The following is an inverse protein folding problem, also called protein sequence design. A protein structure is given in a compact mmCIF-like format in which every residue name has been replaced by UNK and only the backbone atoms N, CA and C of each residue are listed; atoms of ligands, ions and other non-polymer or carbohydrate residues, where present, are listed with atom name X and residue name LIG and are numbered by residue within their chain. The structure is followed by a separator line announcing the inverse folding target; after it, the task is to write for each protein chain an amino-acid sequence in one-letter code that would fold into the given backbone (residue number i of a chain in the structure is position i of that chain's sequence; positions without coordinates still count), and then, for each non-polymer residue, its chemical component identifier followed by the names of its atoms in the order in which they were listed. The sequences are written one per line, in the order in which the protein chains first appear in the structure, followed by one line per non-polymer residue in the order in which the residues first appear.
data_IF_507862965215
#
_entry.id   IF_507862965215
#
_cell.length_a   1.000
_cell.length_b   1.000
_cell.length_c   1.000
_cell.angle_alpha   90.00
_cell.angle_beta   90.00
_cell.angle_gamma   90.00
#
_symmetry.space_group_name_H-M   'P 1'
#
loop_
_entity.id
_entity.type
_entity.pdbx_description
1 polymer ?
#
# COMPACT_ATOMS: atom_id res chain seq x y z
N UNK A 1 -41.62 71.73 6.31
CA UNK A 1 -41.70 71.46 5.25
C UNK A 1 -40.43 71.64 4.62
N UNK A 2 -39.68 70.76 3.79
CA UNK A 2 -39.61 69.29 3.62
C UNK A 2 -38.11 68.61 3.89
N UNK A 3 -38.56 67.34 3.94
CA UNK A 3 -37.30 66.63 4.30
C UNK A 3 -36.56 65.89 3.27
N UNK A 4 -35.07 66.20 3.51
CA UNK A 4 -33.91 65.11 2.53
C UNK A 4 -32.91 64.67 3.57
N UNK A 5 -33.93 63.50 4.00
CA UNK A 5 -32.24 62.69 4.54
C UNK A 5 -31.95 61.78 3.42
N UNK A 6 -30.84 61.56 2.68
CA UNK A 6 -30.17 60.67 2.22
C UNK A 6 -29.46 59.38 2.84
N UNK A 7 -30.49 58.34 2.37
CA UNK A 7 -30.51 56.87 3.01
C UNK A 7 -29.12 56.06 2.06
N UNK A 8 -28.27 55.95 2.05
CA UNK A 8 -26.98 55.05 1.58
C UNK A 8 -27.16 53.88 2.10
N UNK A 9 -27.84 52.98 1.41
CA UNK A 9 -27.86 51.58 1.33
C UNK A 9 -27.02 51.13 0.12
N UNK A 10 -26.02 50.56 1.16
CA UNK A 10 -25.20 49.64 0.79
C UNK A 10 -25.52 48.06 1.02
N UNK A 11 -25.92 47.41 -0.67
CA UNK A 11 -26.09 46.33 -0.67
C UNK A 11 -25.10 45.52 -0.47
N UNK A 12 -25.29 44.18 -0.03
CA UNK A 12 -24.15 43.63 0.75
C UNK A 12 -24.63 41.93 0.52
N UNK A 13 -24.40 41.60 -0.89
CA UNK A 13 -24.78 40.16 -1.62
C UNK A 13 -24.43 39.34 -0.88
N UNK A 14 -24.93 38.67 0.46
CA UNK A 14 -23.87 37.41 0.80
C UNK A 14 -24.12 36.41 -0.23
N UNK A 15 -23.08 35.66 -0.37
CA UNK A 15 -23.22 34.61 -1.02
C UNK A 15 -23.43 33.20 -0.69
N UNK A 16 -24.14 32.83 -0.99
CA UNK A 16 -24.65 31.44 -0.50
C UNK A 16 -23.49 30.38 -0.77
N UNK A 17 -23.15 29.42 0.29
CA UNK A 17 -22.22 28.37 0.88
C UNK A 17 -22.53 27.57 -0.24
N UNK A 18 -21.41 27.01 -0.85
CA UNK A 18 -21.82 26.20 -1.73
C UNK A 18 -21.81 24.15 -0.72
N UNK A 19 -22.88 24.34 -0.28
CA UNK A 19 -23.21 22.88 0.47
C UNK A 19 -23.21 21.54 -0.12
N UNK A 20 -22.20 21.11 0.03
CA UNK A 20 -21.76 19.76 -1.02
C UNK A 20 -22.70 18.95 -0.19
N UNK A 21 -23.54 17.97 -0.75
CA UNK A 21 -24.65 17.12 -0.23
C UNK A 21 -23.76 15.80 -0.50
N UNK A 22 -23.14 15.42 1.49
CA UNK A 22 -21.95 14.13 1.40
C UNK A 22 -23.12 12.79 1.30
N UNK A 23 -24.25 13.29 0.84
CA UNK A 23 -25.34 11.92 0.91
C UNK A 23 -25.43 11.49 -0.96
N UNK A 24 -25.32 12.50 -1.37
CA UNK A 24 -25.05 12.61 -3.23
C UNK A 24 -23.95 11.74 -3.54
N UNK A 25 -22.60 11.96 -2.63
CA UNK A 25 -21.13 11.35 -2.91
C UNK A 25 -21.12 10.02 -2.15
N UNK A 26 -22.09 9.65 -1.82
CA UNK A 26 -22.42 8.32 -1.29
C UNK A 26 -22.80 7.04 -1.95
N UNK A 27 -23.31 7.97 -3.08
CA UNK A 27 -24.61 6.63 -4.16
C UNK A 27 -23.23 6.43 -5.23
N UNK A 28 -22.28 6.97 -5.46
CA UNK A 28 -21.42 7.23 -6.64
C UNK A 28 -20.11 6.80 -6.25
N UNK A 29 -19.96 5.93 -5.37
CA UNK A 29 -18.68 5.45 -4.72
C UNK A 29 -18.71 3.96 -4.57
N UNK A 30 -18.16 3.25 -5.99
CA UNK A 30 -18.00 1.61 -6.20
C UNK A 30 -17.19 1.14 -5.00
N UNK A 31 -17.88 0.38 -3.85
CA UNK A 31 -17.81 0.15 -2.44
C UNK A 31 -16.30 -1.05 -2.81
N UNK A 32 -16.59 -1.83 -3.89
CA UNK A 32 -15.69 -3.04 -3.94
C UNK A 32 -13.90 -2.47 -4.19
N UNK A 33 -14.17 -1.65 -5.24
CA UNK A 33 -12.38 -1.05 -5.64
C UNK A 33 -12.22 -0.04 -3.89
N UNK A 34 -12.98 0.49 -3.31
CA UNK A 34 -12.87 1.24 -2.41
C UNK A 34 -12.01 0.40 -0.74
N UNK A 35 -12.71 -0.85 -0.73
CA UNK A 35 -12.50 -2.02 0.07
C UNK A 35 -10.64 -2.41 0.11
N UNK A 36 -11.33 -2.74 -1.62
CA UNK A 36 -9.50 -3.27 -1.71
C UNK A 36 -8.54 -1.83 -1.90
N UNK A 37 -8.71 -0.97 -2.16
CA UNK A 37 -8.05 0.00 -1.33
C UNK A 37 -7.59 0.32 0.11
N UNK A 38 -8.55 -0.06 0.74
CA UNK A 38 -8.60 0.07 2.45
C UNK A 38 -7.09 -1.47 2.87
N UNK A 39 -7.91 -2.46 1.84
CA UNK A 39 -7.00 -3.70 2.27
C UNK A 39 -5.37 -3.06 2.00
N UNK A 40 -5.38 -2.77 0.83
CA UNK A 40 -3.60 -2.29 0.48
C UNK A 40 -3.19 -1.13 1.47
N UNK A 41 -4.04 -0.29 2.32
CA UNK A 41 -3.77 0.68 3.01
C UNK A 41 -2.98 -0.12 4.44
N UNK A 42 -3.68 -0.91 5.00
CA UNK A 42 -3.00 -1.86 5.77
C UNK A 42 -2.21 -2.56 5.40
N UNK A 43 -2.20 -3.19 5.04
CA UNK A 43 -0.70 -3.63 4.05
C UNK A 43 0.43 -2.93 4.32
N UNK A 44 0.36 -1.94 3.39
CA UNK A 44 1.31 -0.81 3.82
C UNK A 44 1.91 -0.01 4.73
N UNK A 45 1.06 -0.13 5.90
CA UNK A 45 1.17 0.20 7.51
C UNK A 45 1.30 -1.22 8.32
N UNK A 46 1.41 -2.51 7.62
CA UNK A 46 1.46 -3.74 8.19
C UNK A 46 3.07 -4.27 8.04
N UNK A 47 3.51 -3.88 6.71
CA UNK A 47 4.88 -3.95 6.69
C UNK A 47 5.78 -2.19 7.00
N UNK A 48 5.76 -2.40 8.07
CA UNK A 48 6.00 -1.33 9.07
C UNK A 48 6.63 -1.66 10.34
N UNK A 49 7.40 -1.50 11.36
CA UNK A 49 7.64 -1.57 12.75
C UNK A 49 6.52 -0.99 13.63
N UNK A 50 6.01 -2.38 13.98
CA UNK A 50 4.88 -2.08 14.94
C UNK A 50 5.11 -1.14 16.01
N UNK A 51 4.33 0.19 15.68
CA UNK A 51 4.03 1.24 17.01
C UNK A 51 3.65 0.23 17.92
N UNK A 52 3.35 1.14 19.21
CA UNK A 52 2.21 0.59 20.33
C UNK A 52 1.06 0.78 20.13
N UNK A 53 0.26 1.46 19.03
CA UNK A 53 -1.25 1.38 18.62
C UNK A 53 -1.42 -0.18 17.64
N UNK A 54 -0.13 -0.06 16.82
CA UNK A 54 -0.28 -1.03 15.78
C UNK A 54 0.00 -2.51 16.54
N UNK A 55 0.82 -2.56 17.29
CA UNK A 55 0.69 -3.31 18.19
C UNK A 55 -0.18 -3.80 19.45
N UNK A 56 -1.54 -3.48 19.50
CA UNK A 56 -2.53 -3.42 20.02
C UNK A 56 -3.35 -3.97 19.74
N UNK A 57 -3.33 -2.90 18.26
CA UNK A 57 -4.82 -3.85 17.21
C UNK A 57 -4.21 -4.95 17.29
N UNK A 58 -2.97 -5.82 16.49
CA UNK A 58 -3.02 -6.95 16.78
C UNK A 58 -2.86 -7.75 17.45
N UNK A 59 -2.25 -7.64 19.06
CA UNK A 59 -2.66 -8.33 19.56
C UNK A 59 -4.30 -8.48 20.22
N UNK A 60 -5.26 -7.49 20.21
CA UNK A 60 -6.68 -7.72 20.42
C UNK A 60 -7.42 -8.61 19.13
N UNK A 61 -6.59 -9.08 18.11
CA UNK A 61 -7.48 -9.39 16.44
C UNK A 61 -8.37 -8.09 15.81
N UNK A 62 -8.05 -6.46 16.51
CA UNK A 62 -8.75 -6.27 15.65
C UNK A 62 -8.32 -5.89 14.32
N UNK A 63 -7.29 -5.97 13.48
CA UNK A 63 -6.86 -6.04 12.35
C UNK A 63 -7.17 -7.09 11.99
N UNK A 64 -7.40 -8.32 12.23
CA UNK A 64 -7.80 -9.46 11.92
C UNK A 64 -9.64 -9.26 11.23
N UNK A 65 -10.48 -8.81 12.56
CA UNK A 65 -10.95 -8.34 12.31
C UNK A 65 -11.60 -7.50 10.90
N UNK A 66 -10.63 -6.63 11.18
CA UNK A 66 -11.09 -5.54 10.15
C UNK A 66 -10.85 -6.11 8.63
N UNK A 67 -9.82 -6.53 8.24
CA UNK A 67 -9.67 -7.26 6.82
C UNK A 67 -10.32 -8.09 6.64
N UNK A 68 -11.18 -9.13 7.50
CA UNK A 68 -12.31 -10.20 7.22
C UNK A 68 -14.15 -8.98 7.02
N UNK A 69 -13.88 -8.04 7.52
CA UNK A 69 -15.09 -6.91 6.84
C UNK A 69 -14.82 -6.17 5.66
N UNK A 70 -13.42 -5.52 5.43
CA UNK A 70 -12.71 -5.23 4.01
C UNK A 70 -12.95 -6.60 3.12
N UNK A 71 -12.95 -7.75 3.26
CA UNK A 71 -12.77 -9.12 2.56
C UNK A 71 -13.92 -9.50 2.08
N UNK A 72 -15.46 -9.22 2.91
CA UNK A 72 -16.79 -9.57 2.59
C UNK A 72 -16.98 -8.17 1.91
N UNK A 73 -16.44 -7.03 1.54
CA UNK A 73 -16.89 -6.01 0.97
C UNK A 73 -16.31 -5.60 -0.48
N UNK A 74 -15.17 -6.88 -0.40
CA UNK A 74 -14.52 -7.04 -1.70
C UNK A 74 -15.16 -8.27 -2.58
N UNK A 75 -14.97 -8.09 -3.33
CA UNK A 75 -15.85 -8.86 -5.01
C UNK A 75 -14.26 -10.24 -5.07
N UNK A 76 -13.94 -10.28 -3.95
CA UNK A 76 -12.18 -11.30 -4.58
C UNK A 76 -12.76 -12.49 -3.28
N UNK A 77 -12.50 -13.27 -3.95
CA UNK A 77 -12.22 -15.36 -3.41
C UNK A 77 -10.94 -15.37 -2.47
N UNK A 78 -11.06 -14.16 -2.00
CA UNK A 78 -9.84 -14.72 -0.65
C UNK A 78 -9.92 -15.15 0.92
N UNK A 79 -9.35 -16.02 1.07
CA UNK A 79 -9.29 -16.18 2.66
C UNK A 79 -9.45 -15.10 3.50
N UNK A 80 -9.71 -15.16 4.55
CA UNK A 80 -8.91 -13.75 5.43
C UNK A 80 -8.21 -14.37 6.11
N UNK A 81 -6.63 -13.51 6.51
CA UNK A 81 -5.68 -13.96 7.19
C UNK A 81 -6.18 -14.01 8.49
N UNK A 82 -4.76 -15.00 9.26
CA UNK A 82 -5.28 -14.39 11.13
C UNK A 82 -4.08 -13.62 11.24
N UNK A 83 -3.96 -12.67 11.37
CA UNK A 83 -2.45 -10.97 12.04
C UNK A 83 -2.88 -10.89 13.12
N UNK A 84 -3.65 -12.16 14.08
CA UNK A 84 -3.44 -11.77 15.54
C UNK A 84 -1.79 -11.90 16.56
N UNK A 85 -1.23 -11.06 17.15
CA UNK A 85 0.00 -11.62 17.70
C UNK A 85 -0.08 -12.15 19.03
N UNK A 86 0.62 -12.73 19.55
CA UNK A 86 1.11 -13.34 20.83
C UNK A 86 1.72 -13.37 21.38
N UNK A 87 2.95 -13.26 20.78
CA UNK A 87 4.34 -12.55 21.51
C UNK A 87 4.36 -11.01 21.75
N UNK A 88 5.22 -11.04 22.78
CA UNK A 88 4.94 -9.26 23.35
C UNK A 88 5.45 -8.81 21.80
N UNK A 89 5.79 -6.71 22.19
CA UNK A 89 6.08 -6.15 21.64
C UNK A 89 7.62 -6.32 20.75
N UNK A 90 8.22 -6.59 22.01
CA UNK A 90 9.70 -6.47 21.66
C UNK A 90 10.10 -7.43 20.94
N UNK A 91 9.41 -8.57 21.21
CA UNK A 91 9.72 -9.59 20.46
C UNK A 91 9.18 -9.72 18.56
N UNK A 92 8.06 -9.15 18.43
CA UNK A 92 7.83 -8.55 17.36
C UNK A 92 8.35 -7.64 16.69
N UNK A 93 9.06 -6.61 17.28
CA UNK A 93 9.81 -5.64 16.76
C UNK A 93 11.17 -6.30 16.58
N UNK A 94 11.95 -7.16 17.34
CA UNK A 94 13.07 -8.19 16.72
C UNK A 94 13.10 -9.02 16.02
N UNK A 95 11.72 -9.08 16.02
CA UNK A 95 11.80 -10.48 14.48
C UNK A 95 11.74 -8.76 13.06
N UNK A 96 11.13 -7.93 13.24
CA UNK A 96 11.00 -6.87 11.94
C UNK A 96 12.39 -6.71 11.85
N UNK A 97 13.20 -6.11 12.31
CA UNK A 97 14.59 -5.76 12.30
C UNK A 97 15.52 -6.86 12.31
N UNK A 98 15.19 -8.23 12.11
CA UNK A 98 15.52 -9.04 11.58
C UNK A 98 15.64 -9.63 10.61
N UNK A 99 14.46 -9.35 10.26
CA UNK A 99 13.98 -9.77 8.78
C UNK A 99 14.03 -9.02 7.80
N UNK A 100 14.11 -7.53 7.98
CA UNK A 100 13.99 -6.64 7.42
C UNK A 100 15.16 -5.24 7.07
N UNK A 101 15.43 -5.23 8.37
CA UNK A 101 16.30 -4.26 8.87
C UNK A 101 18.06 -4.14 8.58
N UNK A 102 18.07 -5.48 9.46
CA UNK A 102 19.40 -5.80 10.11
C UNK A 102 20.37 -6.20 8.41
N UNK A 103 21.05 -5.82 7.79
CA UNK A 103 21.91 -6.82 7.04
C UNK A 103 23.47 -7.12 7.37
N UNK A 104 23.89 -8.41 7.00
CA UNK A 104 25.01 -9.32 7.09
C UNK A 104 26.27 -8.56 6.78
N UNK A 105 27.04 -8.19 7.08
CA UNK A 105 28.06 -8.04 6.91
C UNK A 105 29.61 -9.35 7.01
N UNK A 106 30.04 -10.25 6.84
CA UNK A 106 31.25 -10.66 6.87
C UNK A 106 32.51 -10.02 6.37
N UNK A 107 33.73 -9.85 6.99
CA UNK A 107 35.04 -9.62 6.48
C UNK A 107 35.34 -10.89 5.80
N UNK A 108 35.27 -11.15 4.27
CA UNK A 108 35.88 -12.56 3.42
C UNK A 108 37.66 -12.54 3.78
N UNK A 109 38.13 -11.43 3.44
CA UNK A 109 39.50 -11.38 3.76
C UNK A 109 40.09 -10.58 4.47
N UNK A 110 40.59 -10.65 5.64
CA UNK A 110 41.30 -9.77 6.87
C UNK A 110 42.79 -8.90 5.88
N UNK A 111 43.14 -9.70 4.85
CA UNK A 111 44.38 -9.54 4.67
C UNK A 111 44.23 -7.81 3.60
N UNK A 112 43.02 -7.51 2.90
CA UNK A 112 43.10 -6.57 1.92
C UNK A 112 41.78 -5.74 2.54
N UNK A 113 40.71 -6.86 3.47
CA UNK A 113 39.84 -5.30 4.21
C UNK A 113 38.44 -5.48 3.16
N UNK A 114 38.38 -7.03 2.23
CA UNK A 114 37.11 -7.16 1.77
C UNK A 114 35.79 -7.37 2.50
N UNK A 115 35.05 -6.68 2.63
CA UNK A 115 33.68 -6.42 3.26
C UNK A 115 32.28 -7.36 1.78
N UNK A 116 32.09 -8.32 2.99
CA UNK A 116 30.60 -9.14 1.73
C UNK A 116 29.70 -8.02 2.83
N UNK A 117 28.83 -7.75 2.09
CA UNK A 117 27.51 -6.97 2.37
C UNK A 117 26.46 -7.32 2.01
N UNK A 118 26.07 -8.35 2.69
CA UNK A 118 24.06 -8.58 2.45
C UNK A 118 23.50 -7.77 2.89
N UNK A 119 22.31 -7.44 1.94
CA UNK A 119 21.04 -6.74 2.95
C UNK A 119 20.55 -7.61 3.77
N UNK A 120 19.43 -7.13 4.29
CA UNK A 120 18.48 -7.93 5.19
C UNK A 120 17.87 -9.05 4.70
N UNK A 121 17.65 -10.39 5.19
CA UNK A 121 17.05 -11.19 4.86
C UNK A 121 16.10 -11.54 3.58
N UNK A 122 15.13 -10.39 3.92
CA UNK A 122 13.99 -10.04 3.09
C UNK A 122 14.29 -8.79 3.03
N UNK A 123 14.58 -8.32 1.49
CA UNK A 123 14.29 -6.89 1.06
C UNK A 123 13.01 -6.29 1.27
N UNK A 124 12.97 -4.93 1.24
CA UNK A 124 11.80 -4.53 1.54
C UNK A 124 11.98 -3.64 -0.05
N UNK A 125 12.56 -3.73 -0.63
CA UNK A 125 13.00 -3.33 -2.19
C UNK A 125 12.78 -4.13 -3.51
N UNK A 126 12.03 -3.69 -4.14
CA UNK A 126 11.58 -4.53 -5.63
C UNK A 126 12.41 -4.99 -6.51
N UNK A 127 13.84 -4.26 -6.43
CA UNK A 127 14.97 -4.29 -7.36
C UNK A 127 15.56 -5.50 -7.00
N UNK A 128 15.22 -6.02 -5.57
CA UNK A 128 16.57 -7.34 -5.15
C UNK A 128 15.47 -8.50 -5.33
N UNK A 129 14.39 -8.60 -5.85
CA UNK A 129 13.27 -9.36 -6.32
C UNK A 129 13.97 -9.64 -7.83
N UNK A 130 14.40 -8.75 -8.48
CA UNK A 130 14.67 -8.89 -10.29
C UNK A 130 16.16 -8.84 -10.81
N UNK A 131 16.88 -9.74 -11.13
CA UNK A 131 18.00 -10.23 -10.92
C UNK A 131 18.33 -9.50 -12.27
N UNK A 132 17.29 -9.63 -13.47
CA UNK A 132 17.84 -9.29 -14.47
C UNK A 132 17.60 -7.70 -14.99
N UNK A 133 16.62 -6.82 -14.20
CA UNK A 133 16.54 -5.50 -14.44
C UNK A 133 17.72 -4.95 -13.57
N UNK A 134 17.96 -3.50 -14.14
CA UNK A 134 18.73 -2.54 -12.58
C UNK A 134 18.03 -1.71 -11.82
N UNK A 135 18.32 -2.16 -10.67
CA UNK A 135 17.45 -0.85 -10.10
C UNK A 135 17.52 0.58 -10.68
N UNK A 136 18.24 0.94 -11.24
CA UNK A 136 17.76 2.20 -11.82
C UNK A 136 16.32 2.32 -12.65
N UNK A 137 16.24 1.52 -13.82
CA UNK A 137 15.33 1.13 -14.22
C UNK A 137 13.78 1.09 -13.62
N UNK A 138 13.83 0.17 -12.55
CA UNK A 138 12.39 -0.02 -11.84
C UNK A 138 12.48 0.90 -11.48
N UNK A 139 13.38 2.08 -10.44
CA UNK A 139 13.22 3.39 -9.84
C UNK A 139 12.50 4.34 -10.61
N UNK A 140 12.89 4.71 -12.26
CA UNK A 140 12.65 5.22 -13.31
C UNK A 140 11.09 4.83 -13.57
N UNK A 141 11.23 3.67 -14.14
CA UNK A 141 9.69 3.06 -14.38
C UNK A 141 8.27 3.37 -13.19
N UNK A 142 8.70 3.07 -11.82
CA UNK A 142 7.77 3.80 -10.73
C UNK A 142 7.51 5.36 -10.86
N UNK A 143 8.62 5.80 -10.90
CA UNK A 143 8.78 7.67 -10.37
C UNK A 143 7.69 7.50 -11.92
N UNK A 144 7.72 7.09 -13.03
CA UNK A 144 6.69 7.47 -13.94
C UNK A 144 5.64 7.27 -13.61
N UNK A 145 5.56 6.21 -13.13
CA UNK A 145 3.94 5.56 -12.93
C UNK A 145 3.58 6.44 -11.87
N UNK A 146 4.12 6.74 -11.00
CA UNK A 146 3.77 7.76 -9.70
C UNK A 146 3.25 9.51 -10.46
N UNK A 147 4.06 9.35 -11.20
CA UNK A 147 3.73 10.95 -11.60
C UNK A 147 2.98 10.89 -12.62
N UNK A 148 2.59 10.01 -13.55
CA UNK A 148 1.58 9.90 -14.55
C UNK A 148 0.08 10.30 -13.19
N UNK A 149 -0.09 9.83 -12.51
CA UNK A 149 -1.36 9.81 -11.37
C UNK A 149 -1.18 11.01 -10.54
N UNK A 150 0.08 12.29 -10.56
CA UNK A 150 0.24 13.29 -9.74
C UNK A 150 0.34 12.74 -8.46
N UNK A 151 1.18 11.52 -8.60
CA UNK A 151 1.62 11.65 -7.24
C UNK A 151 3.42 12.03 -6.92
N UNK A 152 3.63 12.01 -6.15
CA UNK A 152 5.51 12.20 -5.69
C UNK A 152 5.69 11.43 -4.07
N UNK A 153 6.73 10.88 -4.37
CA UNK A 153 7.36 10.38 -3.04
C UNK A 153 7.94 11.54 -2.38
N UNK A 154 7.73 11.49 -1.11
CA UNK A 154 8.51 12.51 -0.04
C UNK A 154 9.89 12.10 0.30
N UNK A 155 10.47 13.17 0.06
CA UNK A 155 12.09 13.18 -0.36
C UNK A 155 12.91 13.24 0.78
N UNK A 156 11.94 13.52 1.41
CA UNK A 156 12.39 13.78 3.86
C UNK A 156 12.58 12.54 3.91
N UNK A 157 11.87 11.47 3.79
CA UNK A 157 11.75 10.12 3.98
C UNK A 157 12.67 9.59 2.84
N UNK A 158 13.81 8.82 3.76
CA UNK A 158 15.13 8.23 2.39
C UNK A 158 14.47 6.85 2.35
N UNK A 159 13.44 6.83 1.40
CA UNK A 159 12.91 5.38 0.85
C UNK A 159 13.32 5.73 -1.09
N UNK A 160 13.33 4.64 -1.32
CA UNK A 160 13.39 4.86 -2.81
C UNK A 160 12.15 4.38 -3.68
N UNK A 161 11.73 4.85 -4.79
CA UNK A 161 10.17 4.81 -5.61
C UNK A 161 10.01 2.81 -5.06
N UNK A 162 11.10 2.10 -5.51
CA UNK A 162 10.57 0.53 -4.99
C UNK A 162 10.41 -0.14 -3.96
N UNK A 163 10.42 1.30 -3.02
CA UNK A 163 9.99 0.59 -1.49
C UNK A 163 8.82 0.19 -1.69
N UNK A 164 8.65 -1.45 -0.75
CA UNK A 164 6.90 -2.28 -1.04
C UNK A 164 6.16 -1.05 -0.36
N UNK A 165 6.47 -0.40 0.46
CA UNK A 165 4.87 0.17 1.37
C UNK A 165 4.65 1.14 0.42
N UNK A 166 5.46 2.58 -0.35
CA UNK A 166 5.00 3.03 -1.29
C UNK A 166 4.36 2.33 -2.29
N UNK A 167 4.69 1.57 -2.94
CA UNK A 167 4.25 0.50 -4.05
C UNK A 167 2.55 0.01 -3.43
N UNK A 168 2.32 -0.01 -2.32
CA UNK A 168 1.17 -0.59 -1.86
C UNK A 168 0.21 0.93 -1.65
N UNK A 169 1.26 1.55 -1.11
CA UNK A 169 0.25 3.12 -0.53
C UNK A 169 -0.47 3.53 -2.25
N UNK A 170 0.39 3.46 -3.32
CA UNK A 170 -0.13 3.45 -4.35
C UNK A 170 -1.07 2.70 -5.04
N UNK A 171 -1.28 1.81 -5.25
CA UNK A 171 -1.71 0.27 -5.38
C UNK A 171 -3.52 1.07 -4.64
N UNK A 172 -3.25 1.27 -3.44
CA UNK A 172 -4.42 1.56 -2.52
C UNK A 172 -5.26 2.96 -2.72
N UNK A 173 -4.00 3.80 -3.80
CA UNK A 173 -4.63 4.84 -4.02
C UNK A 173 -5.38 4.88 -5.51
N UNK A 174 -5.03 3.82 -6.50
CA UNK A 174 -5.31 3.51 -8.00
C UNK A 174 -6.59 3.29 -7.50
N UNK A 175 -7.14 1.97 -6.15
CA UNK A 175 -8.29 2.08 -5.99
C UNK A 175 -9.13 2.16 -5.50
N UNK A 176 -8.62 3.78 -4.95
CA UNK A 176 -9.48 4.49 -4.66
C UNK A 176 -10.01 5.40 -5.41
N UNK A 177 -9.16 5.92 -6.57
CA UNK A 177 -9.46 6.40 -7.56
C UNK A 177 -10.65 5.88 -8.61
N UNK A 178 -10.78 4.20 -8.49
CA UNK A 178 -11.42 3.90 -9.33
C UNK A 178 -12.25 3.60 -8.63
N UNK A 179 -12.83 3.81 -7.73
CA UNK A 179 -13.94 3.41 -6.43
C UNK A 179 -14.59 4.98 -7.13
N UNK A 180 -13.88 6.11 -7.29
CA UNK A 180 -14.84 7.49 -7.65
C UNK A 180 -14.56 8.20 -8.66
N UNK A 181 -13.43 7.55 -9.60
CA UNK A 181 -12.87 8.70 -10.67
C UNK A 181 -13.03 7.98 -12.40
N UNK A 182 -12.93 6.60 -12.68
CA UNK A 182 -13.21 5.70 -13.71
C UNK A 182 -13.07 4.84 -13.73
N UNK A 183 -13.61 3.87 -14.76
CA UNK A 183 -12.86 2.41 -14.87
C UNK A 183 -11.76 2.14 -15.62
N UNK A 184 -11.57 3.15 -16.23
CA UNK A 184 -10.36 3.32 -17.41
C UNK A 184 -8.65 3.14 -16.07
N UNK A 185 -9.19 2.99 -14.57
CA UNK A 185 -8.42 2.93 -14.00
C UNK A 185 -7.93 1.31 -13.78
N UNK A 186 -8.78 0.56 -14.08
CA UNK A 186 -8.62 -1.08 -13.49
C UNK A 186 -8.06 -1.21 -14.20
N UNK A 187 -7.81 -0.98 -15.76
CA UNK A 187 -6.62 -1.31 -16.98
C UNK A 187 -5.17 -0.81 -16.03
N UNK A 188 -4.80 0.34 -15.57
CA UNK A 188 -3.76 1.01 -15.04
C UNK A 188 -2.98 0.05 -13.61
N UNK A 189 -4.36 -0.41 -12.58
CA UNK A 189 -3.83 -1.05 -11.87
C UNK A 189 -3.51 -2.69 -12.40
N UNK A 190 -3.85 -3.19 -13.52
CA UNK A 190 -3.62 -4.58 -13.67
C UNK A 190 -1.90 -4.69 -14.35
N UNK A 191 -2.07 -3.14 -14.89
CA UNK A 191 -0.64 -2.46 -15.64
C UNK A 191 0.42 -3.03 -14.75
N UNK A 192 0.45 -1.72 -13.13
CA UNK A 192 1.24 -1.77 -12.13
C UNK A 192 1.29 -2.96 -11.75
N UNK A 193 0.20 -4.26 -11.49
CA UNK A 193 0.95 -5.62 -11.00
C UNK A 193 1.23 -6.02 -11.48
N UNK A 194 1.55 -6.48 -13.17
CA UNK A 194 2.16 -7.34 -13.95
C UNK A 194 3.46 -6.38 -14.30
N UNK A 195 4.07 -5.44 -13.99
CA UNK A 195 5.15 -4.46 -13.97
C UNK A 195 5.71 -4.38 -12.73
N UNK A 196 5.08 -4.50 -11.78
CA UNK A 196 5.53 -4.07 -9.98
C UNK A 196 4.91 -5.15 -9.47
N UNK A 197 4.00 -4.63 -8.71
CA UNK A 197 3.53 -5.55 -7.34
C UNK A 197 4.18 -6.93 -7.66
N UNK A 198 3.16 -7.28 -8.63
CA UNK A 198 2.73 -9.45 -8.63
C UNK A 198 4.25 -9.54 -8.31
N UNK A 199 5.73 -9.36 -9.17
CA UNK A 199 6.62 -9.97 -8.94
C UNK A 199 7.58 -9.16 -7.85
N UNK A 200 6.90 -8.15 -7.21
CA UNK A 200 7.72 -8.14 -5.74
C UNK A 200 7.12 -8.85 -4.54
N UNK A 201 5.70 -9.40 -4.70
CA UNK A 201 4.65 -10.01 -3.58
C UNK A 201 5.01 -10.91 -3.87
N UNK A 202 5.36 -11.86 -5.10
CA UNK A 202 6.15 -12.98 -5.52
C UNK A 202 7.18 -13.37 -4.90
N UNK A 203 8.27 -12.81 -5.03
CA UNK A 203 9.47 -12.84 -4.82
C UNK A 203 9.47 -12.35 -2.60
N UNK A 204 9.21 -11.97 -2.39
CA UNK A 204 8.97 -11.62 -0.67
C UNK A 204 8.72 -12.61 -0.45
N UNK A 205 7.50 -12.97 -0.39
CA UNK A 205 6.95 -14.40 -0.48
C UNK A 205 7.70 -15.42 -0.35
N UNK A 206 8.19 -15.68 -1.38
CA UNK A 206 9.42 -16.90 -1.50
C UNK A 206 10.54 -16.80 -0.52
N UNK A 207 10.90 -15.70 -0.25
CA UNK A 207 12.26 -15.21 0.94
C UNK A 207 11.53 -15.53 2.04
N UNK A 208 10.47 -14.68 2.47
CA UNK A 208 9.94 -14.79 3.85
C UNK A 208 9.66 -16.50 3.90
N UNK A 209 9.57 -17.07 2.70
CA UNK A 209 9.07 -19.05 2.82
C UNK A 209 10.31 -19.60 3.15
N UNK A 210 11.88 -18.81 3.38
CA UNK A 210 12.91 -19.86 3.29
C UNK A 210 13.51 -19.05 4.66
N UNK A 211 12.95 -18.14 5.12
CA UNK A 211 13.44 -18.03 6.47
C UNK A 211 12.70 -18.53 7.69
N UNK A 212 13.16 -19.20 9.19
CA UNK A 212 12.69 -19.73 9.70
C UNK A 212 11.74 -18.82 10.68
N UNK A 213 11.10 -19.16 11.37
CA UNK A 213 10.57 -18.33 12.60
C UNK A 213 10.03 -16.62 12.05
N UNK A 214 10.05 -16.64 10.81
CA UNK A 214 8.89 -15.28 10.13
C UNK A 214 7.42 -15.31 10.85
N UNK A 215 6.98 -15.88 11.68
CA UNK A 215 5.50 -15.55 12.48
C UNK A 215 4.58 -14.79 12.08
N UNK A 216 4.23 -13.53 11.94
CA UNK A 216 3.08 -13.01 11.55
C UNK A 216 3.26 -12.29 10.79
N UNK A 217 4.92 -12.13 10.07
CA UNK A 217 5.35 -11.18 8.86
C UNK A 217 5.22 -12.49 7.60
N UNK A 218 5.49 -13.84 8.31
CA UNK A 218 5.46 -14.94 6.97
C UNK A 218 3.33 -15.11 6.52
N UNK A 219 2.72 -15.10 7.83
CA UNK A 219 1.59 -14.62 7.38
C UNK A 219 0.83 -13.91 6.45
N UNK A 220 1.68 -12.99 6.60
CA UNK A 220 1.35 -11.35 6.10
C UNK A 220 2.07 -11.17 4.47
N UNK A 221 3.15 -11.91 4.60
CA UNK A 221 3.63 -12.02 3.09
C UNK A 221 2.91 -12.70 2.28
N UNK A 222 2.25 -14.44 2.63
CA UNK A 222 0.99 -15.11 1.91
C UNK A 222 0.11 -14.80 1.54
N UNK A 223 -0.28 -13.57 2.48
CA UNK A 223 -1.59 -12.92 2.14
C UNK A 223 -1.68 -11.94 1.40
N UNK A 224 -0.47 -11.19 1.18
CA UNK A 224 -0.52 -10.07 0.26
C UNK A 224 -0.15 -10.83 -1.21
N UNK A 225 0.52 -11.79 -0.99
CA UNK A 225 0.70 -12.62 -2.46
C UNK A 225 -0.78 -13.02 -3.14
N UNK A 226 -1.81 -13.86 -1.91
CA UNK A 226 -2.73 -14.49 -2.31
C UNK A 226 -3.72 -13.21 -2.42
N UNK A 227 -4.17 -12.33 -2.35
CA UNK A 227 -4.73 -10.88 -2.32
C UNK A 227 -4.61 -10.66 -3.49
N UNK A 228 -2.85 -9.89 -4.10
CA UNK A 228 -2.53 -9.10 -5.31
C UNK A 228 -2.65 -10.40 -6.35
N UNK A 229 -3.05 -11.77 -6.60
CA UNK A 229 -2.74 -12.53 -7.59
C UNK A 229 -4.78 -12.57 -7.76
N UNK A 230 -4.99 -12.91 -6.74
CA UNK A 230 -6.58 -12.50 -7.00
C UNK A 230 -7.33 -11.28 -7.82
N UNK A 231 -6.78 -10.18 -7.08
CA UNK A 231 -6.98 -8.78 -7.73
C UNK A 231 -6.68 -8.91 -9.37
N UNK A 232 -5.55 -9.59 -9.59
CA UNK A 232 -5.12 -9.21 -10.92
C UNK A 232 -6.16 -11.15 -11.82
N UNK A 233 -6.56 -11.62 -10.96
CA UNK A 233 -7.50 -12.26 -11.54
C UNK A 233 -8.69 -11.69 -12.21
N UNK A 234 -9.14 -11.19 -11.12
CA UNK A 234 -10.52 -10.39 -11.57
C UNK A 234 -10.00 -8.95 -12.06
N UNK A 235 -9.47 -8.71 -12.14
CA UNK A 235 -8.83 -7.55 -13.33
C UNK A 235 -9.02 -7.64 -14.89
N UNK A 236 -8.20 -8.89 -14.47
CA UNK A 236 -7.69 -9.92 -15.80
C UNK A 236 -9.42 -9.82 -17.19
N UNK A 237 -10.02 -10.62 -15.82
CA UNK A 237 -11.61 -11.27 -16.40
C UNK A 237 -12.49 -10.03 -16.61
N UNK A 238 -12.73 -8.92 -15.84
CA UNK A 238 -13.21 -7.84 -16.51
C UNK A 238 -12.78 -6.82 -17.59
N UNK A 239 -11.49 -7.07 -17.78
CA UNK A 239 -10.88 -6.78 -19.06
C UNK A 239 -11.20 -7.92 -20.18
N UNK A 240 -10.96 -9.10 -20.22
CA UNK A 240 -11.38 -9.93 -20.89
C UNK A 240 -13.32 -9.97 -21.68
N UNK A 241 -13.93 -9.64 -20.39
CA UNK A 241 -15.20 -9.64 -20.25
C UNK A 241 -15.83 -8.16 -21.16
N UNK A 242 -15.08 -7.61 -20.82
CA UNK A 242 -15.47 -6.28 -21.67
C UNK A 242 -14.44 -5.71 -23.23
N UNK A 243 -13.84 -7.04 -23.37
CA UNK A 243 -13.63 -6.96 -24.81
C UNK A 243 -14.20 -7.30 -25.86
#
# INVERSE_FOLDING_TARGET
MAAHDEDERTETAAKAGDHVDVTAISGDINVDPGARGAVYAHLARLFTEADSDLYRALAGGDVTDEFEQLLDRCALDVEPPDFTVTEDREDLSARYNDLFVVGYSEVVDKTDGTVHNEGPPVSLYESDYRPDVSWNDVNLDLARAYEYFGCQVDQEVRRNHDHLRLELEFMGYLCRREAVVDPDIAAARLDFHDRHLRVFSEGLTERLGTEPGTGFYGRLGSFLDRFTASDVADLADRREGNS
#
